data_IF_454402249694
#
_entry.id   IF_454402249694
#
_cell.length_a   1.000
_cell.length_b   1.000
_cell.length_c   1.000
_cell.angle_alpha   90.00
_cell.angle_beta   90.00
_cell.angle_gamma   90.00
#
_symmetry.space_group_name_H-M   'P 1'
#
loop_
_entity.id
_entity.type
_entity.pdbx_description
1 polymer ?
#
# COMPACT_ATOMS: atom_id res chain seq x y z
N UNK A 1 23.60 9.23 -15.70
CA UNK A 1 22.52 8.65 -15.95
C UNK A 1 21.96 7.30 -15.38
N UNK A 2 20.75 7.69 -15.10
CA UNK A 2 19.81 7.03 -14.23
C UNK A 2 18.59 7.45 -14.56
N UNK A 3 17.66 7.19 -15.45
CA UNK A 3 16.25 7.55 -15.88
C UNK A 3 15.36 6.90 -15.88
N UNK A 4 15.80 5.74 -16.36
CA UNK A 4 14.78 4.42 -17.10
C UNK A 4 14.26 3.88 -15.70
N UNK A 5 14.94 3.29 -14.74
CA UNK A 5 14.00 2.46 -13.86
C UNK A 5 13.04 3.53 -12.55
N UNK A 6 12.48 4.64 -12.86
CA UNK A 6 11.77 5.49 -11.89
C UNK A 6 10.72 5.18 -12.67
N UNK A 7 10.51 5.25 -14.28
CA UNK A 7 9.54 5.98 -15.11
C UNK A 7 8.70 3.93 -15.21
N UNK A 8 9.03 3.14 -15.36
CA UNK A 8 8.68 1.84 -15.19
C UNK A 8 8.28 1.65 -13.55
N UNK A 9 8.83 1.78 -12.95
CA UNK A 9 8.06 1.38 -11.24
C UNK A 9 6.86 2.55 -11.52
N UNK A 10 6.53 3.63 -11.80
CA UNK A 10 5.83 4.44 -11.83
C UNK A 10 4.25 3.52 -12.87
N UNK A 11 4.53 3.22 -13.48
CA UNK A 11 3.47 2.57 -14.72
C UNK A 11 2.84 1.08 -13.63
N UNK A 12 3.70 0.31 -13.32
CA UNK A 12 3.49 -0.40 -11.89
C UNK A 12 2.67 0.04 -10.91
N UNK A 13 2.86 1.16 -10.51
CA UNK A 13 1.84 1.78 -9.49
C UNK A 13 1.11 2.52 -10.15
N UNK A 14 0.80 2.68 -11.08
CA UNK A 14 -0.61 3.49 -11.90
C UNK A 14 -1.49 2.11 -12.08
N UNK A 15 -0.95 0.85 -12.94
CA UNK A 15 -1.74 -0.24 -12.65
C UNK A 15 -2.10 -0.73 -11.57
N UNK A 16 -1.82 -1.07 -10.40
CA UNK A 16 -2.27 -0.83 -8.65
C UNK A 16 -3.37 -0.15 -8.78
N UNK A 17 -3.05 1.47 -8.98
CA UNK A 17 -4.17 2.20 -7.96
C UNK A 17 -5.71 2.06 -9.20
N UNK A 18 -5.23 1.35 -10.55
CA UNK A 18 -5.99 1.22 -11.41
C UNK A 18 -7.46 -0.12 -11.04
N UNK A 19 -6.17 -0.96 -10.42
CA UNK A 19 -6.41 -2.04 -9.82
C UNK A 19 -7.31 -2.08 -8.45
N UNK A 20 -6.87 -0.91 -7.91
CA UNK A 20 -7.46 -1.47 -6.47
C UNK A 20 -7.16 0.29 -5.48
N UNK A 21 -8.34 -0.22 -5.00
CA UNK A 21 -9.04 1.39 -4.20
C UNK A 21 -8.13 1.59 -3.06
N UNK A 22 -8.58 0.54 -1.97
CA UNK A 22 -7.78 0.74 -0.75
C UNK A 22 -7.22 -0.75 -0.25
N UNK A 23 -6.34 -0.52 1.06
CA UNK A 23 -5.40 -1.58 1.76
C UNK A 23 -5.89 -2.15 2.83
N UNK A 24 -6.08 -3.18 2.95
CA UNK A 24 -6.50 -3.46 4.85
C UNK A 24 -5.47 -4.30 5.45
N UNK A 25 -4.83 -4.37 6.74
CA UNK A 25 -4.04 -5.00 7.37
C UNK A 25 -4.24 -5.28 8.82
N UNK A 26 -3.87 -6.55 9.36
CA UNK A 26 -3.91 -6.45 11.07
C UNK A 26 -2.36 -6.16 11.48
N UNK A 27 -2.66 -5.32 12.30
CA UNK A 27 -1.39 -5.47 13.60
C UNK A 27 -1.11 -6.53 14.44
N UNK A 28 -0.72 -7.45 14.34
CA UNK A 28 -0.24 -8.41 15.03
C UNK A 28 -0.49 -8.54 16.47
N UNK A 29 0.06 -7.06 17.22
CA UNK A 29 1.00 -6.61 18.36
C UNK A 29 -0.72 -6.45 18.78
N UNK A 30 -1.07 -5.99 18.16
CA UNK A 30 -3.02 -5.47 18.73
C UNK A 30 -3.91 -5.85 18.89
N UNK A 31 -4.12 -6.55 17.66
CA UNK A 31 -5.30 -7.34 16.98
C UNK A 31 -6.11 -5.93 15.73
N UNK A 32 -5.85 -4.76 16.21
CA UNK A 32 -6.41 -4.45 15.29
C UNK A 32 -6.15 -4.21 13.67
N UNK A 33 -7.27 -4.29 13.23
CA UNK A 33 -7.48 -4.12 11.63
C UNK A 33 -7.48 -2.62 11.19
N UNK A 34 -6.71 -2.38 10.64
CA UNK A 34 -6.76 -0.97 9.60
C UNK A 34 -6.84 -0.85 8.06
N UNK A 35 -7.32 -0.18 8.13
CA UNK A 35 -8.07 0.28 6.07
C UNK A 35 -7.70 1.88 6.05
N UNK A 36 -7.26 1.88 4.60
CA UNK A 36 -6.50 3.06 3.91
C UNK A 36 -6.82 2.96 2.89
N UNK A 37 -7.45 4.45 2.13
CA UNK A 37 -7.18 4.05 0.61
C UNK A 37 -5.62 4.77 0.07
N UNK A 38 -5.84 3.76 -1.20
CA UNK A 38 -4.69 4.05 -2.17
C UNK A 38 -4.06 5.82 -2.79
N UNK A 39 -3.40 5.68 -2.83
CA UNK A 39 -2.50 7.07 -3.02
C UNK A 39 -1.28 7.06 -4.41
N UNK A 40 -1.58 7.44 -5.87
CA UNK A 40 0.03 7.92 -6.08
C UNK A 40 0.51 8.74 -5.81
N UNK A 41 1.66 8.87 -5.00
CA UNK A 41 2.67 9.67 -4.41
C UNK A 41 3.93 9.52 -5.21
N UNK A 42 3.74 11.11 -5.85
CA UNK A 42 4.11 11.59 -7.38
C UNK A 42 5.87 10.79 -7.48
N UNK A 43 6.60 11.34 -6.01
CA UNK A 43 7.99 10.70 -6.08
C UNK A 43 8.57 9.19 -5.95
N UNK A 44 7.38 8.53 -5.14
CA UNK A 44 7.90 7.58 -4.88
C UNK A 44 6.80 6.17 -5.29
N UNK A 45 5.97 6.20 -5.69
CA UNK A 45 5.14 5.31 -6.27
C UNK A 45 3.66 5.05 -5.31
N UNK A 46 3.35 3.74 -4.84
CA UNK A 46 2.10 3.72 -4.16
C UNK A 46 2.60 3.99 -2.76
N UNK A 47 1.33 4.80 -1.77
CA UNK A 47 1.36 4.62 -0.66
C UNK A 47 0.07 5.04 0.26
N UNK A 48 0.28 5.22 1.00
CA UNK A 48 -1.20 5.76 2.10
C UNK A 48 -0.87 6.71 2.97
N UNK A 49 -2.13 7.76 3.56
CA UNK A 49 -2.48 9.00 4.10
C UNK A 49 -2.59 8.08 5.70
N UNK A 50 -1.82 8.67 6.61
CA UNK A 50 -2.42 8.30 7.87
C UNK A 50 -2.38 9.59 8.77
N UNK A 51 -3.44 9.41 9.99
CA UNK A 51 -3.31 11.06 10.58
C UNK A 51 -1.96 10.87 11.46
N UNK A 52 -1.15 12.06 12.29
CA UNK A 52 -0.44 11.90 13.02
C UNK A 52 -0.82 11.16 14.39
N UNK A 53 -2.09 11.34 15.12
CA UNK A 53 -2.42 10.68 16.18
C UNK A 53 -2.78 9.73 15.65
N UNK A 54 -2.51 8.49 14.66
CA UNK A 54 -3.24 7.43 14.23
C UNK A 54 -1.95 6.50 15.39
N UNK A 55 -2.65 5.49 15.93
CA UNK A 55 -1.81 4.32 17.02
C UNK A 55 -1.09 3.74 15.98
N UNK A 56 -1.42 3.17 14.49
CA UNK A 56 -0.61 2.31 13.62
C UNK A 56 0.42 2.76 13.21
N UNK A 57 0.61 4.10 13.64
CA UNK A 57 2.02 4.88 13.15
C UNK A 57 3.14 4.40 14.59
N UNK A 58 2.70 3.71 15.77
CA UNK A 58 3.46 3.18 16.70
C UNK A 58 3.79 1.92 16.48
N UNK A 59 3.18 1.13 15.44
CA UNK A 59 2.95 -0.15 15.42
C UNK A 59 4.06 -0.46 14.33
N UNK A 60 3.61 0.29 13.01
CA UNK A 60 4.83 0.27 12.37
C UNK A 60 5.91 1.06 11.99
N UNK A 61 7.33 0.17 11.23
CA UNK A 61 7.81 0.88 11.34
C UNK A 61 8.77 0.20 9.39
N UNK A 62 9.70 1.80 8.69
CA UNK A 62 10.68 1.20 7.95
C UNK A 62 10.95 0.02 7.55
N UNK A 63 10.53 -0.67 6.37
CA UNK A 63 11.42 -2.11 6.04
C UNK A 63 10.62 -2.97 6.91
N UNK A 64 9.25 -3.23 7.42
CA UNK A 64 8.07 -4.38 7.62
C UNK A 64 7.84 -4.48 6.63
N UNK A 65 7.57 -6.02 6.67
CA UNK A 65 6.73 -6.72 5.11
C UNK A 65 5.57 -6.96 6.23
N UNK A 66 4.02 -6.98 5.56
CA UNK A 66 2.67 -7.34 6.02
C UNK A 66 2.24 -8.29 4.95
N UNK A 67 1.54 -8.81 5.05
CA UNK A 67 0.48 -9.32 4.53
C UNK A 67 -0.72 -8.49 4.49
N UNK A 68 -1.36 -7.84 2.95
CA UNK A 68 -2.27 -6.86 3.30
C UNK A 68 -3.05 -7.06 2.28
N UNK A 69 -4.17 -7.37 2.33
CA UNK A 69 -5.47 -7.17 1.16
C UNK A 69 -5.64 -6.15 0.52
N UNK A 70 -5.47 -6.10 -0.57
CA UNK A 70 -6.16 -5.16 -1.80
C UNK A 70 -6.92 -5.22 -2.00
N UNK A 71 -8.08 -4.04 -2.09
CA UNK A 71 -9.58 -4.16 -2.13
C UNK A 71 -9.67 -3.46 -3.82
N UNK A 72 -10.59 -4.19 -4.68
CA UNK A 72 -11.12 -3.91 -5.86
C UNK A 72 -11.96 -2.32 -5.33
N UNK A 73 -12.30 -1.58 -6.03
CA UNK A 73 -13.10 -0.49 -6.33
C UNK A 73 -14.56 -0.96 -6.28
N UNK A 74 -15.05 -2.25 -7.08
CA UNK A 74 -16.03 -2.76 -7.02
C UNK A 74 -16.31 -4.27 -5.94
N UNK A 75 -17.25 -4.14 -5.24
CA UNK A 75 -17.01 -5.25 -4.05
C UNK A 75 -17.45 -6.50 -5.01
N UNK A 76 -17.60 -6.76 -6.29
CA UNK A 76 -17.92 -7.75 -7.32
C UNK A 76 -16.71 -8.52 -7.06
N UNK A 77 -15.17 -7.58 -7.61
CA UNK A 77 -14.09 -7.91 -7.66
C UNK A 77 -13.55 -8.60 -6.98
N UNK A 78 -12.57 -9.49 -7.08
CA UNK A 78 -12.20 -10.45 -5.85
C UNK A 78 -10.40 -9.00 -5.76
N UNK A 79 -10.64 -9.52 -3.81
CA UNK A 79 -9.69 -8.81 -3.42
C UNK A 79 -8.27 -9.97 -3.47
N UNK A 80 -6.76 -9.02 -3.38
CA UNK A 80 -5.89 -10.03 -3.18
C UNK A 80 -4.86 -9.95 -2.12
N UNK A 81 -4.04 -10.92 -1.49
CA UNK A 81 -3.21 -10.62 -0.29
C UNK A 81 -1.70 -10.74 -0.91
N UNK A 82 -1.20 -9.46 -0.80
CA UNK A 82 -0.20 -9.34 -2.16
C UNK A 82 0.64 -8.93 -0.42
N UNK A 83 1.87 -9.38 -0.51
CA UNK A 83 3.16 -9.07 0.45
C UNK A 83 4.09 -7.75 0.20
N UNK A 84 3.84 -6.78 1.19
CA UNK A 84 3.70 -5.54 0.53
C UNK A 84 4.98 -5.18 2.11
N UNK A 85 6.08 -4.66 1.42
CA UNK A 85 6.89 -3.63 2.47
C UNK A 85 6.81 -2.14 2.69
N UNK A 86 7.05 -2.03 3.87
CA UNK A 86 7.30 -0.27 4.13
C UNK A 86 7.96 0.45 4.08
N UNK A 87 8.43 1.26 2.78
CA UNK A 87 9.38 1.93 2.36
C UNK A 87 9.90 3.04 2.91
N UNK A 88 9.27 4.27 3.61
CA UNK A 88 9.30 5.08 4.23
C UNK A 88 8.09 5.61 5.10
N UNK A 89 8.17 6.39 6.00
CA UNK A 89 7.38 6.75 6.86
C UNK A 89 7.77 8.64 6.88
N UNK A 90 7.04 9.65 6.37
CA UNK A 90 7.36 10.83 6.09
C UNK A 90 6.08 11.59 6.40
N UNK A 91 6.60 12.83 7.43
CA UNK A 91 5.49 13.36 7.48
C UNK A 91 5.01 14.89 6.81
N UNK A 92 6.41 15.40 5.57
CA UNK A 92 6.47 16.12 5.23
C UNK A 92 6.30 16.03 3.52
N UNK A 93 6.01 14.60 2.56
CA UNK A 93 5.70 14.99 1.57
C UNK A 93 5.36 15.89 0.89
N UNK A 94 5.40 16.45 -0.22
CA UNK A 94 4.42 17.32 -1.67
C UNK A 94 3.46 16.38 -1.57
N UNK A 95 2.33 17.05 -1.14
CA UNK A 95 0.86 17.03 -1.45
C UNK A 95 -0.02 16.55 -0.47
N UNK A 96 1.15 16.20 1.17
CA UNK A 96 0.25 15.33 1.96
C UNK A 96 -0.53 16.71 2.64
N UNK A 97 -1.64 16.72 2.86
CA UNK A 97 -1.89 17.77 4.15
C UNK A 97 -1.66 17.87 5.20
N UNK A 98 -1.42 18.71 6.20
CA UNK A 98 -0.94 19.10 7.60
C UNK A 98 -1.01 18.20 8.32
N UNK A 99 -0.69 17.34 9.02
CA UNK A 99 -1.22 16.45 10.32
C UNK A 99 -1.26 15.24 9.72
N UNK A 100 -0.39 15.24 8.46
CA UNK A 100 -0.60 13.56 8.14
C UNK A 100 0.73 12.84 7.41
N UNK A 101 0.85 11.60 8.10
CA UNK A 101 2.27 11.41 7.61
C UNK A 101 1.53 10.18 6.16
N UNK A 102 2.62 10.10 5.19
CA UNK A 102 2.50 9.38 4.13
C UNK A 102 3.34 8.80 4.45
N UNK A 103 3.17 7.25 4.19
CA UNK A 103 3.56 6.04 4.46
C UNK A 103 3.56 5.23 2.74
N UNK A 104 5.05 5.31 2.16
CA UNK A 104 5.28 4.43 1.15
C UNK A 104 5.19 3.11 0.81
N UNK A 105 4.60 2.76 0.25
CA UNK A 105 4.32 1.21 0.08
C UNK A 105 4.94 0.59 -1.02
N UNK A 106 5.38 -0.84 -1.04
CA UNK A 106 6.00 -1.66 -2.51
C UNK A 106 5.52 -3.06 -2.02
N UNK A 107 4.73 -3.39 -3.68
CA UNK A 107 4.24 -5.02 -3.62
C UNK A 107 6.25 -5.53 -3.62
N UNK A 108 5.80 -6.39 -2.86
CA UNK A 108 6.69 -7.70 -2.80
C UNK A 108 6.98 -8.81 -3.58
N UNK A 109 5.66 -9.61 -3.40
CA UNK A 109 5.02 -10.66 -4.10
C UNK A 109 3.68 -10.63 -4.27
N UNK A 110 2.82 -11.07 -5.08
CA UNK A 110 1.66 -11.72 -4.93
C UNK A 110 1.12 -13.55 -4.49
N UNK A 111 0.49 -13.04 -3.43
CA UNK A 111 0.21 -14.69 -3.20
C UNK A 111 -1.23 -14.57 -4.23
N UNK A 112 -1.35 -15.03 -5.41
CA UNK A 112 -2.52 -15.38 -6.21
C UNK A 112 -3.27 -16.89 -5.32
N UNK A 113 -4.10 -16.27 -4.70
CA UNK A 113 -4.91 -17.41 -4.79
C UNK A 113 -5.54 -17.60 -5.67
N UNK A 114 -5.06 -19.30 -5.66
CA UNK A 114 -5.21 -19.39 -7.57
C UNK A 114 -6.62 -19.83 -7.28
N UNK A 115 -6.92 -19.63 -8.89
CA UNK A 115 -7.95 -20.28 -9.64
C UNK A 115 -7.77 -21.83 -9.73
N UNK A 116 -7.71 -22.81 -9.02
CA UNK A 116 -8.37 -24.43 -9.21
C UNK A 116 -9.62 -23.85 -10.08
N UNK A 117 -10.26 -23.89 -11.34
CA UNK A 117 -11.47 -24.19 -12.05
C UNK A 117 -10.82 -25.61 -12.38
N UNK A 118 -10.89 -26.70 -12.05
CA UNK A 118 -10.72 -28.18 -12.40
C UNK A 118 -11.90 -28.45 -13.62
N UNK A 119 -10.92 -28.17 -14.51
CA UNK A 119 -12.00 -29.27 -15.88
C UNK A 119 -10.76 -29.94 -16.29
#
# INVERSE_FOLDING_TARGET
>A
MMMQNQQEKRAETRELLDQFYSIEFLIKETGEVYQFKLRDISTQGLGILVREDSRVLQSLKVGDTLAVQYNPPRSSDAASILETRIRHIANKEQGAPDGHFVIGLEVISSQTGAKETDL
#
